data_IF_220625330939
#
_entry.id   IF_220625330939
#
_cell.length_a   1.000
_cell.length_b   1.000
_cell.length_c   1.000
_cell.angle_alpha   90.00
_cell.angle_beta   90.00
_cell.angle_gamma   90.00
#
_symmetry.space_group_name_H-M   'P 1'
#
loop_
_entity.id
_entity.type
_entity.pdbx_description
1 polymer ?
#
# COMPACT_ATOMS: atom_id res chain seq x y z
N UNK A 1 9.82 0.73 -11.68
CA UNK A 1 8.74 0.84 -10.15
C UNK A 1 9.42 2.34 -10.07
N UNK A 2 8.65 2.93 -9.18
CA UNK A 2 8.68 3.77 -7.77
C UNK A 2 8.53 3.02 -6.89
N UNK A 3 9.82 3.24 -5.79
CA UNK A 3 9.24 2.63 -4.44
C UNK A 3 9.27 3.92 -3.66
N UNK A 4 8.23 3.83 -2.93
CA UNK A 4 7.84 4.56 -2.00
C UNK A 4 7.81 4.49 -0.70
N UNK A 5 8.55 5.01 0.36
CA UNK A 5 9.03 4.62 2.15
C UNK A 5 8.00 5.44 3.18
N UNK A 6 7.05 4.36 3.51
CA UNK A 6 6.18 4.70 4.23
C UNK A 6 6.61 4.47 5.95
N UNK A 7 6.24 5.77 7.09
CA UNK A 7 6.61 5.37 8.02
C UNK A 7 5.77 3.84 8.90
N UNK A 8 6.33 3.16 9.41
CA UNK A 8 6.41 1.70 9.85
C UNK A 8 4.86 2.16 10.29
N UNK A 9 4.59 3.12 11.46
CA UNK A 9 3.07 3.24 12.12
C UNK A 9 2.16 2.68 11.38
N UNK A 10 1.91 3.23 10.14
CA UNK A 10 0.83 3.18 9.46
C UNK A 10 0.36 1.54 9.12
N UNK A 11 1.03 0.50 9.38
CA UNK A 11 1.28 -0.42 9.83
C UNK A 11 -0.04 -1.23 10.83
N UNK A 12 -0.10 -0.14 12.30
CA UNK A 12 -0.87 -0.16 13.18
C UNK A 12 -2.15 0.62 13.00
N UNK A 13 -2.57 1.15 11.54
CA UNK A 13 -3.47 1.67 11.35
C UNK A 13 -4.76 0.94 11.17
N UNK A 14 -5.99 0.71 11.55
CA UNK A 14 -6.63 0.06 11.36
C UNK A 14 -6.92 0.29 9.72
N UNK A 15 -7.54 0.95 9.11
CA UNK A 15 -7.80 1.36 7.35
C UNK A 15 -6.51 0.59 6.81
N UNK A 16 -5.57 0.94 6.97
CA UNK A 16 -4.25 0.50 6.69
C UNK A 16 -4.15 -1.28 6.39
N UNK A 17 -4.26 -1.76 7.85
CA UNK A 17 -4.63 -2.97 7.98
C UNK A 17 -5.28 -3.96 6.81
N UNK A 18 -6.99 -3.15 7.25
CA UNK A 18 -7.90 -3.44 5.71
C UNK A 18 -7.67 -2.69 4.51
N UNK A 19 -6.70 -1.92 3.87
CA UNK A 19 -5.87 -1.95 2.35
C UNK A 19 -5.12 -3.31 2.33
N UNK A 20 -4.30 -3.54 3.47
CA UNK A 20 -3.45 -4.87 3.54
C UNK A 20 -4.17 -6.46 2.89
N UNK A 21 -5.34 -6.16 3.97
CA UNK A 21 -5.94 -7.77 3.90
C UNK A 21 -6.59 -7.50 2.36
N UNK A 22 -7.43 -6.62 1.99
CA UNK A 22 -8.18 -6.50 0.86
C UNK A 22 -6.75 -6.62 -0.39
N UNK A 23 -5.54 -6.25 -0.20
CA UNK A 23 -4.87 -6.55 -1.81
C UNK A 23 -4.13 -8.02 -1.46
N UNK A 24 -3.93 -8.42 0.00
CA UNK A 24 -3.56 -9.79 -0.04
C UNK A 24 -4.12 -10.97 -0.54
N UNK A 25 -5.71 -10.31 -0.43
CA UNK A 25 -7.51 -11.39 -0.80
C UNK A 25 -6.72 -10.99 -2.69
N UNK A 26 -6.57 -9.89 -3.21
CA UNK A 26 -6.32 -9.70 -4.52
C UNK A 26 -5.16 -10.15 -5.70
N UNK A 27 -4.11 -10.25 -4.45
CA UNK A 27 -2.68 -10.17 -5.26
C UNK A 27 -1.69 -11.44 -4.49
N UNK A 28 -1.99 -11.55 -3.29
CA UNK A 28 -1.18 -12.55 -2.69
C UNK A 28 -0.11 -12.07 -1.96
N UNK A 29 0.66 -12.64 -1.08
CA UNK A 29 1.95 -12.22 -0.85
C UNK A 29 2.94 -13.35 -1.41
N UNK A 30 2.08 -14.49 -2.36
CA UNK A 30 3.23 -15.46 -3.24
C UNK A 30 3.92 -14.88 -4.03
N UNK A 31 4.78 -13.75 -3.59
CA UNK A 31 6.08 -12.90 -4.07
C UNK A 31 7.42 -13.53 -3.96
N UNK A 32 8.17 -14.28 -4.44
CA UNK A 32 9.69 -14.85 -4.00
C UNK A 32 10.20 -13.90 -3.06
N UNK A 33 9.99 -12.70 -2.96
CA UNK A 33 10.85 -11.53 -2.16
C UNK A 33 10.00 -11.08 -0.77
N UNK A 34 8.97 -12.42 -0.61
CA UNK A 34 8.00 -12.26 0.93
C UNK A 34 7.77 -10.81 1.33
N UNK A 35 7.53 -10.17 0.16
CA UNK A 35 6.55 -8.89 0.34
C UNK A 35 5.21 -9.07 -0.70
N UNK A 36 4.03 -7.40 -0.15
CA UNK A 36 3.58 -7.53 -0.78
C UNK A 36 4.00 -6.60 -1.82
N UNK A 37 3.90 -6.58 -3.03
CA UNK A 37 3.57 -6.31 -4.35
C UNK A 37 2.23 -5.79 -5.23
N UNK A 38 1.67 -4.49 -4.50
CA UNK A 38 0.33 -3.99 -4.86
C UNK A 38 0.59 -3.24 -6.55
N UNK A 39 0.13 -4.03 -7.82
CA UNK A 39 0.07 -2.72 -8.87
C UNK A 39 -1.30 -2.08 -8.64
N UNK A 40 -0.29 -1.18 -8.29
CA UNK A 40 -0.90 0.52 -8.30
C UNK A 40 -1.00 1.66 -9.73
N UNK A 41 -1.98 2.10 -9.99
CA UNK A 41 -1.72 3.02 -11.15
C UNK A 41 -0.90 4.23 -10.48
N UNK A 42 -0.53 5.31 -11.41
CA UNK A 42 0.22 6.48 -10.59
C UNK A 42 -0.87 7.55 -10.20
N UNK A 43 -2.20 7.45 -10.75
CA UNK A 43 -2.71 8.23 -10.20
C UNK A 43 -3.49 8.04 -9.44
N UNK A 44 -4.04 6.45 -8.91
CA UNK A 44 -4.57 6.16 -7.72
C UNK A 44 -3.32 6.34 -6.68
N UNK A 45 -2.17 6.20 -6.71
CA UNK A 45 -0.96 6.71 -5.86
C UNK A 45 -1.04 8.18 -5.20
N UNK A 46 -0.93 8.93 -6.66
CA UNK A 46 -1.59 10.24 -5.90
C UNK A 46 -2.59 10.76 -5.28
N UNK A 47 -3.53 10.15 -5.98
CA UNK A 47 -5.02 10.22 -5.18
C UNK A 47 -4.59 10.28 -3.64
N UNK A 48 -4.22 8.22 -3.38
CA UNK A 48 -4.14 8.87 -2.12
C UNK A 48 -2.84 9.44 -1.60
N UNK A 49 -1.63 9.53 -2.06
CA UNK A 49 -1.00 10.35 -0.74
C UNK A 49 -0.99 11.70 -1.09
N UNK A 50 -1.70 12.47 -1.75
CA UNK A 50 -2.36 13.56 -1.53
C UNK A 50 -3.23 13.78 -0.31
N UNK A 51 -4.21 12.82 -0.46
CA UNK A 51 -4.73 12.67 0.94
C UNK A 51 -4.15 12.27 1.90
N UNK A 52 -3.34 11.63 2.32
CA UNK A 52 -2.47 11.29 3.40
C UNK A 52 -1.38 12.67 3.64
N UNK A 53 -0.85 13.37 2.81
CA UNK A 53 -0.01 14.28 3.12
C UNK A 53 -0.63 15.79 3.48
N UNK A 54 -2.24 15.37 3.37
CA UNK A 54 -2.83 16.74 3.61
C UNK A 54 -2.86 18.05 3.14
N UNK A 55 -1.90 17.99 1.68
CA UNK A 55 -1.40 19.26 1.02
C UNK A 55 -2.96 19.30 -0.15
#
# INVERSE_FOLDING_TARGET
>A
MKQFLIPVSYLNKPSFQELLSQAEEEFGYDHPTGGLTIPFSEDVFWHITYRLSGL
#
